data_IF_718995470968
#
_entry.id   IF_718995470968
#
_cell.length_a   1.000
_cell.length_b   1.000
_cell.length_c   1.000
_cell.angle_alpha   90.00
_cell.angle_beta   90.00
_cell.angle_gamma   90.00
#
_symmetry.space_group_name_H-M   'P 1'
#
loop_
_entity.id
_entity.type
_entity.pdbx_description
1 polymer ?
#
# COMPACT_ATOMS: atom_id res chain seq x y z
N UNK A 1 30.71 -20.44 -71.80
CA UNK A 1 30.46 -21.76 -71.81
C UNK A 1 31.47 -22.01 -70.72
N UNK A 2 30.82 -22.72 -69.57
CA UNK A 2 31.35 -23.55 -68.10
C UNK A 2 31.79 -22.89 -67.38
N UNK A 3 31.51 -23.00 -66.00
CA UNK A 3 30.81 -23.56 -64.91
C UNK A 3 29.76 -23.09 -63.91
N UNK A 4 28.56 -23.22 -63.94
CA UNK A 4 27.67 -23.10 -62.97
C UNK A 4 28.85 -24.51 -61.74
N UNK A 5 29.51 -24.23 -61.20
CA UNK A 5 29.97 -25.47 -60.35
C UNK A 5 29.54 -25.00 -58.82
N UNK A 6 28.19 -25.94 -58.65
CA UNK A 6 27.65 -26.45 -57.54
C UNK A 6 28.12 -25.91 -56.75
N UNK A 7 27.50 -25.00 -55.73
CA UNK A 7 27.21 -24.99 -54.68
C UNK A 7 27.27 -25.95 -53.60
N UNK A 8 27.67 -26.44 -52.70
CA UNK A 8 27.31 -27.62 -51.99
C UNK A 8 25.88 -27.44 -51.41
N UNK A 9 25.08 -28.13 -52.02
CA UNK A 9 23.50 -27.77 -51.29
C UNK A 9 23.37 -29.29 -50.38
N UNK A 10 23.56 -28.97 -49.10
CA UNK A 10 23.13 -29.99 -48.37
C UNK A 10 23.55 -29.19 -46.82
N UNK A 11 22.22 -29.87 -45.79
CA UNK A 11 22.38 -29.36 -44.06
C UNK A 11 23.54 -30.66 -43.49
N UNK A 12 24.00 -30.60 -42.50
CA UNK A 12 24.74 -31.17 -41.36
C UNK A 12 23.88 -32.62 -41.12
N UNK A 13 22.63 -32.75 -41.68
CA UNK A 13 21.62 -34.11 -41.44
C UNK A 13 21.82 -34.61 -43.12
N UNK A 14 22.39 -34.59 -43.71
CA UNK A 14 23.03 -34.95 -45.25
C UNK A 14 23.86 -35.86 -45.23
N UNK A 15 25.30 -35.37 -44.06
CA UNK A 15 26.43 -35.90 -43.79
C UNK A 15 25.73 -37.88 -42.91
N UNK A 16 25.04 -37.55 -42.23
CA UNK A 16 24.39 -38.70 -41.21
C UNK A 16 23.70 -39.31 -41.57
N UNK A 17 24.22 -40.73 -42.11
CA UNK A 17 23.68 -42.02 -42.52
C UNK A 17 22.94 -42.37 -41.33
N UNK A 18 22.11 -43.06 -41.67
CA UNK A 18 21.46 -44.02 -41.26
C UNK A 18 22.00 -45.27 -40.44
N UNK A 19 22.99 -45.82 -41.56
CA UNK A 19 24.04 -46.53 -40.70
C UNK A 19 24.48 -46.04 -39.52
N UNK A 20 25.59 -44.97 -39.38
CA UNK A 20 25.69 -44.44 -38.43
C UNK A 20 24.79 -44.07 -37.41
N UNK A 21 23.62 -43.99 -37.30
CA UNK A 21 22.61 -43.22 -36.33
C UNK A 21 22.29 -44.75 -35.91
N UNK A 22 22.27 -46.38 -36.29
CA UNK A 22 22.01 -47.51 -35.69
C UNK A 22 23.57 -47.74 -35.09
N UNK A 23 24.89 -47.82 -35.54
CA UNK A 23 25.74 -47.58 -34.97
C UNK A 23 26.24 -47.65 -33.47
N UNK A 24 25.46 -45.85 -33.31
CA UNK A 24 25.28 -45.02 -32.42
C UNK A 24 24.57 -45.54 -31.63
N UNK A 25 23.60 -45.90 -31.81
CA UNK A 25 22.45 -46.62 -31.41
C UNK A 25 22.87 -48.18 -30.38
N UNK A 26 23.50 -48.50 -31.01
CA UNK A 26 24.38 -50.12 -30.94
C UNK A 26 24.92 -50.03 -29.97
N UNK A 27 25.84 -48.92 -29.78
CA UNK A 27 26.83 -48.75 -29.11
C UNK A 27 26.73 -48.51 -27.82
N UNK A 28 25.60 -46.82 -28.17
CA UNK A 28 24.76 -46.70 -26.53
C UNK A 28 24.05 -47.55 -25.90
N UNK A 29 23.07 -48.46 -26.52
CA UNK A 29 22.57 -49.12 -25.89
C UNK A 29 23.17 -49.99 -24.85
N UNK A 30 24.43 -50.74 -25.79
CA UNK A 30 25.12 -51.81 -25.22
C UNK A 30 26.16 -50.55 -23.87
N UNK A 31 26.28 -49.91 -23.68
CA UNK A 31 27.30 -49.31 -22.55
C UNK A 31 26.16 -48.78 -21.75
N UNK A 32 24.52 -48.61 -21.87
CA UNK A 32 23.70 -48.70 -20.72
C UNK A 32 23.37 -49.99 -20.34
N UNK A 33 23.32 -51.07 -21.26
CA UNK A 33 23.22 -52.49 -20.72
C UNK A 33 24.39 -52.69 -19.93
N UNK A 34 25.42 -52.34 -19.99
CA UNK A 34 27.12 -52.97 -19.34
C UNK A 34 26.69 -51.44 -17.91
N UNK A 35 26.02 -50.69 -17.72
CA UNK A 35 25.84 -49.87 -16.64
C UNK A 35 24.98 -50.56 -15.70
N UNK A 36 23.70 -50.99 -16.38
CA UNK A 36 22.69 -51.46 -15.25
C UNK A 36 23.28 -52.93 -14.78
N UNK A 37 24.06 -53.60 -15.75
CA UNK A 37 24.79 -55.15 -15.26
C UNK A 37 25.88 -55.17 -14.76
N UNK A 38 26.35 -53.40 -14.16
CA UNK A 38 27.37 -53.41 -13.01
C UNK A 38 27.48 -54.64 -11.89
N UNK A 39 28.44 -54.75 -11.55
CA UNK A 39 28.31 -55.41 -10.18
C UNK A 39 28.43 -54.39 -8.66
N UNK A 40 28.18 -53.53 -9.26
CA UNK A 40 28.41 -51.84 -8.50
C UNK A 40 26.51 -52.09 -7.52
N UNK A 41 26.59 -51.86 -6.45
CA UNK A 41 24.83 -52.08 -5.60
C UNK A 41 24.58 -50.40 -5.77
N UNK A 42 23.24 -50.13 -6.54
CA UNK A 42 22.45 -48.70 -6.58
C UNK A 42 22.95 -47.82 -5.21
N UNK A 43 23.14 -48.75 -4.09
CA UNK A 43 22.87 -47.96 -2.69
C UNK A 43 24.51 -47.23 -2.62
N UNK A 44 25.88 -47.50 -3.83
CA UNK A 44 26.62 -46.91 -3.65
C UNK A 44 26.94 -45.72 -4.98
N UNK A 45 25.81 -45.59 -5.54
CA UNK A 45 25.67 -44.05 -6.07
C UNK A 45 26.00 -43.09 -5.67
N UNK A 46 26.88 -42.27 -5.43
CA UNK A 46 27.31 -41.33 -5.02
C UNK A 46 26.74 -40.17 -6.17
N UNK A 47 25.82 -38.97 -5.83
CA UNK A 47 25.35 -38.03 -6.81
C UNK A 47 25.95 -36.90 -6.74
N UNK A 48 26.73 -36.35 -7.96
CA UNK A 48 27.59 -35.79 -8.02
C UNK A 48 26.84 -34.33 -7.38
N UNK A 49 28.03 -33.68 -6.77
CA UNK A 49 27.90 -32.34 -6.52
C UNK A 49 27.22 -31.55 -6.57
N UNK A 50 26.16 -30.72 -6.21
CA UNK A 50 25.64 -29.34 -6.10
C UNK A 50 26.11 -28.61 -6.57
N UNK A 51 26.01 -27.50 -8.16
CA UNK A 51 26.86 -26.62 -8.05
C UNK A 51 26.18 -25.55 -7.57
N UNK A 52 26.48 -25.45 -5.65
CA UNK A 52 25.79 -23.96 -5.26
C UNK A 52 26.22 -23.49 -5.07
N UNK A 53 26.42 -21.95 -5.02
CA UNK A 53 27.42 -21.32 -4.58
C UNK A 53 27.45 -20.85 -2.56
N UNK A 54 26.20 -20.98 -2.27
CA UNK A 54 25.98 -20.50 -1.01
C UNK A 54 25.66 -21.78 -0.12
N UNK A 55 26.88 -21.85 0.86
CA UNK A 55 26.51 -23.00 1.66
C UNK A 55 25.60 -22.72 2.49
N UNK A 56 25.30 -24.21 3.32
CA UNK A 56 23.83 -23.98 4.53
C UNK A 56 23.80 -22.69 5.71
N UNK A 57 25.10 -22.21 6.11
CA UNK A 57 24.92 -21.78 6.75
C UNK A 57 24.93 -20.35 6.28
N UNK A 58 25.16 -20.22 5.60
CA UNK A 58 24.80 -18.47 4.80
C UNK A 58 23.52 -18.45 4.86
N UNK A 59 22.81 -19.77 4.11
CA UNK A 59 21.51 -19.36 4.22
C UNK A 59 20.73 -19.17 5.19
N UNK A 60 21.37 -20.04 6.83
CA UNK A 60 20.59 -20.00 7.91
C UNK A 60 20.69 -18.79 8.34
N UNK A 61 21.80 -17.85 8.32
CA UNK A 61 22.41 -16.52 8.48
C UNK A 61 21.47 -15.90 7.64
N UNK A 62 21.14 -15.71 6.79
CA UNK A 62 19.79 -15.06 6.11
C UNK A 62 18.67 -15.47 6.74
N UNK A 63 18.27 -16.24 6.91
CA UNK A 63 17.00 -16.57 7.46
C UNK A 63 16.52 -16.01 8.54
N UNK A 64 17.57 -15.97 9.76
CA UNK A 64 17.67 -15.73 11.07
C UNK A 64 17.70 -14.06 10.76
N UNK A 65 18.45 -12.98 10.20
CA UNK A 65 18.22 -12.16 9.25
C UNK A 65 17.05 -11.22 9.34
N UNK A 66 16.55 -12.18 8.70
CA UNK A 66 15.19 -11.83 7.69
C UNK A 66 13.68 -12.20 8.51
N UNK A 67 14.19 -12.72 10.20
CA UNK A 67 13.48 -12.74 11.01
C UNK A 67 13.37 -11.84 11.61
N UNK A 68 14.94 -11.45 12.05
CA UNK A 68 14.68 -10.29 13.33
C UNK A 68 14.36 -9.23 11.81
N UNK A 69 14.61 -8.79 11.16
CA UNK A 69 13.93 -7.77 10.60
C UNK A 69 12.65 -7.82 10.49
N UNK A 70 11.84 -8.61 10.12
CA UNK A 70 10.50 -8.71 9.84
C UNK A 70 9.50 -8.41 11.85
N UNK A 71 10.12 -9.00 12.89
CA UNK A 71 9.95 -8.92 14.15
C UNK A 71 9.80 -7.08 14.98
N UNK A 72 10.87 -6.96 14.23
CA UNK A 72 11.48 -5.31 14.45
C UNK A 72 10.07 -4.56 13.48
N UNK A 73 10.19 -4.79 12.08
CA UNK A 73 8.89 -4.24 11.44
C UNK A 73 7.62 -4.23 12.32
N UNK A 74 7.35 -5.73 12.67
CA UNK A 74 6.30 -5.89 13.48
C UNK A 74 5.47 -5.51 14.64
N UNK A 75 6.76 -5.15 15.33
CA UNK A 75 6.26 -4.47 16.80
C UNK A 75 6.78 -2.81 16.29
N UNK A 76 7.40 -2.31 15.27
CA UNK A 76 7.36 -0.71 15.44
C UNK A 76 5.87 -0.31 14.50
N UNK A 77 5.03 -1.36 13.72
CA UNK A 77 3.79 -1.35 13.34
C UNK A 77 3.31 -1.46 14.36
N UNK A 78 2.87 -2.38 15.47
CA UNK A 78 1.93 -2.13 16.20
C UNK A 78 2.08 -1.28 17.45
N UNK A 79 3.25 -0.67 17.80
CA UNK A 79 3.44 0.31 18.63
C UNK A 79 2.91 1.69 17.98
N UNK A 80 2.62 1.63 16.82
CA UNK A 80 2.63 3.12 15.86
C UNK A 80 0.99 2.89 15.48
N UNK A 81 0.57 1.79 15.87
CA UNK A 81 -1.30 1.33 15.62
C UNK A 81 -1.73 2.28 16.88
N UNK A 82 -1.00 1.50 17.88
CA UNK A 82 -0.99 1.73 19.45
C UNK A 82 -1.49 3.48 19.68
N UNK A 83 -0.49 3.71 19.33
CA UNK A 83 -0.20 4.94 19.32
C UNK A 83 -1.70 5.90 18.52
N UNK A 84 -1.73 5.65 17.73
CA UNK A 84 -2.78 6.01 16.47
C UNK A 84 -4.24 6.08 17.21
N UNK A 85 -4.57 4.71 17.65
CA UNK A 85 -5.51 4.35 18.19
C UNK A 85 -6.49 5.22 19.77
N UNK A 86 -4.82 5.07 20.73
CA UNK A 86 -5.14 6.38 21.51
C UNK A 86 -4.84 7.66 21.22
N UNK A 87 -4.55 8.78 19.98
CA UNK A 87 -4.73 9.42 19.69
C UNK A 87 -5.94 9.87 19.00
N UNK A 88 -6.63 8.63 18.88
CA UNK A 88 -7.87 9.07 17.66
C UNK A 88 -9.03 8.95 19.16
N UNK A 89 -9.10 7.97 20.31
CA UNK A 89 -9.62 8.01 20.74
C UNK A 89 -9.84 9.05 21.58
N UNK A 90 -8.84 10.16 22.29
CA UNK A 90 -8.80 11.34 22.69
C UNK A 90 -9.41 12.46 22.08
N UNK A 91 -8.80 12.02 20.21
CA UNK A 91 -9.66 12.88 19.24
C UNK A 91 -11.42 13.27 19.82
N UNK A 92 -11.88 11.87 19.45
CA UNK A 92 -13.37 11.52 19.64
C UNK A 92 -13.90 12.03 21.35
N UNK A 93 -13.05 11.96 22.01
CA UNK A 93 -13.55 12.20 23.85
C UNK A 93 -13.44 13.50 23.42
N UNK A 94 -12.72 14.34 22.78
CA UNK A 94 -12.73 15.98 22.72
C UNK A 94 -13.91 16.42 21.95
N UNK A 95 -14.41 15.68 20.70
CA UNK A 95 -15.22 16.62 20.05
C UNK A 95 -16.25 16.34 20.42
N UNK A 96 -16.85 15.23 21.44
CA UNK A 96 -17.71 14.88 21.82
C UNK A 96 -18.28 15.80 22.89
N UNK A 97 -17.32 15.83 24.11
CA UNK A 97 -17.17 17.27 24.95
C UNK A 97 -17.39 18.46 24.10
N UNK A 98 -16.99 19.05 23.51
CA UNK A 98 -17.29 19.98 22.13
C UNK A 98 -18.86 20.13 22.07
N UNK A 99 -19.52 18.80 21.46
CA UNK A 99 -20.48 18.64 20.81
C UNK A 99 -21.77 18.92 22.21
N UNK A 100 -21.03 18.42 23.41
CA UNK A 100 -22.34 18.37 24.30
C UNK A 100 -22.25 19.64 25.27
N UNK A 101 -21.40 20.79 24.64
CA UNK A 101 -21.24 21.43 25.44
C UNK A 101 -22.26 22.75 24.87
N UNK A 102 -23.50 23.17 25.55
CA UNK A 102 -24.36 24.36 25.51
C UNK A 102 -24.52 25.52 25.99
N UNK A 103 -23.37 25.95 26.31
CA UNK A 103 -23.16 27.65 26.65
C UNK A 103 -21.76 28.31 26.15
N UNK A 104 -21.91 29.77 25.84
CA UNK A 104 -20.82 29.79 24.78
C UNK A 104 -19.47 29.65 25.82
N UNK A 105 -19.35 30.22 27.16
CA UNK A 105 -18.08 29.75 27.85
C UNK A 105 -17.72 28.45 28.04
N UNK A 106 -18.39 27.62 27.99
CA UNK A 106 -18.49 25.80 27.80
C UNK A 106 -17.80 25.79 26.38
N UNK A 107 -18.49 25.96 25.41
CA UNK A 107 -18.02 26.08 24.06
C UNK A 107 -16.16 26.54 23.93
N UNK A 108 -16.20 27.91 24.36
CA UNK A 108 -14.88 28.28 24.18
C UNK A 108 -13.62 27.51 25.41
N UNK A 109 -14.40 27.52 26.50
CA UNK A 109 -13.27 26.23 26.67
C UNK A 109 -13.08 24.69 26.19
N UNK A 110 -14.02 24.63 25.77
CA UNK A 110 -13.63 22.42 25.05
C UNK A 110 -13.08 23.24 23.78
N UNK A 111 -13.61 24.42 22.98
CA UNK A 111 -12.57 24.62 22.20
C UNK A 111 -11.21 24.77 22.12
N UNK A 112 -10.77 26.04 23.17
CA UNK A 112 -9.51 26.22 23.57
C UNK A 112 -8.85 25.24 24.01
N UNK A 113 -9.30 24.18 25.11
CA UNK A 113 -8.58 22.54 25.50
C UNK A 113 -8.27 21.76 23.99
N UNK A 114 -9.35 21.78 23.13
CA UNK A 114 -8.85 20.89 21.40
C UNK A 114 -8.02 21.64 20.97
N UNK A 115 -8.09 22.82 20.60
CA UNK A 115 -6.85 23.62 20.20
C UNK A 115 -5.44 23.30 20.40
N UNK A 116 -5.21 23.75 21.94
CA UNK A 116 -4.21 23.23 22.98
C UNK A 116 -3.75 21.77 22.34
N UNK A 117 -4.60 20.74 22.70
CA UNK A 117 -4.14 19.32 22.58
C UNK A 117 -3.83 18.69 20.80
N UNK A 118 -4.49 19.97 20.27
CA UNK A 118 -4.25 19.22 18.55
C UNK A 118 -3.29 19.92 18.40
N UNK A 119 -2.34 21.39 18.83
CA UNK A 119 -2.07 22.08 18.26
C UNK A 119 -2.59 23.41 17.00
N UNK A 120 -4.15 22.92 17.45
CA UNK A 120 -4.46 23.97 15.84
C UNK A 120 -5.19 24.97 16.84
N UNK A 121 -5.43 26.07 15.63
CA UNK A 121 -5.90 27.37 15.90
C UNK A 121 -7.61 27.16 15.83
N UNK A 122 -8.14 28.19 16.46
CA UNK A 122 -9.64 27.90 16.40
C UNK A 122 -10.12 29.19 16.21
N UNK A 123 -10.91 30.01 15.07
CA UNK A 123 -11.13 30.87 14.91
C UNK A 123 -12.73 31.27 15.17
N UNK A 124 -13.35 31.68 16.20
CA UNK A 124 -14.52 32.60 15.68
C UNK A 124 -14.88 33.41 15.11
N UNK A 125 -15.45 32.88 13.66
CA UNK A 125 -15.62 34.17 12.13
C UNK A 125 -17.27 34.83 13.06
N UNK A 126 -16.54 36.19 13.81
CA UNK A 126 -17.75 36.59 13.96
C UNK A 126 -18.59 38.24 12.45
N UNK A 127 -17.48 37.79 11.58
CA UNK A 127 -17.75 38.82 10.55
C UNK A 127 -19.14 38.93 9.32
N UNK A 128 -19.62 37.68 9.78
CA UNK A 128 -20.51 37.33 8.85
C UNK A 128 -22.29 37.42 9.01
N UNK A 129 -21.68 37.82 10.60
CA UNK A 129 -23.70 38.25 11.27
C UNK A 129 -23.91 39.62 11.39
N UNK A 130 -25.09 39.97 9.60
CA UNK A 130 -25.56 41.19 9.47
C UNK A 130 -26.70 40.78 10.50
N UNK A 131 -26.40 41.84 12.02
CA UNK A 131 -27.94 41.98 12.69
C UNK A 131 -28.66 42.65 11.48
N UNK A 132 -29.92 42.15 11.14
CA UNK A 132 -31.12 43.00 10.37
C UNK A 132 -32.10 43.35 11.49
N UNK A 133 -31.94 45.23 11.71
CA UNK A 133 -32.60 45.59 12.47
C UNK A 133 -34.23 45.38 12.31
N UNK A 134 -34.66 44.80 12.94
CA UNK A 134 -36.54 44.64 12.95
C UNK A 134 -37.39 46.36 13.27
N UNK A 135 -37.48 47.08 12.39
CA UNK A 135 -37.82 48.42 12.69
C UNK A 135 -39.15 48.38 13.79
N UNK A 136 -38.99 49.28 15.29
CA UNK A 136 -39.87 49.42 16.30
C UNK A 136 -39.41 48.73 17.51
N UNK A 137 -38.18 47.89 17.85
CA UNK A 137 -37.62 47.55 19.03
C UNK A 137 -36.25 48.35 19.41
N UNK A 138 -36.21 49.35 20.80
CA UNK A 138 -35.04 49.95 20.65
C UNK A 138 -34.27 49.28 21.50
N UNK A 139 -32.89 48.53 21.03
CA UNK A 139 -31.38 48.30 21.58
C UNK A 139 -31.16 49.33 22.61
N UNK A 140 -30.91 49.19 23.80
CA UNK A 140 -30.10 49.85 24.54
C UNK A 140 -28.63 49.71 24.72
N UNK A 141 -27.76 51.24 23.97
CA UNK A 141 -26.24 50.88 23.26
C UNK A 141 -25.64 51.11 24.32
N UNK A 142 -24.53 50.11 24.34
CA UNK A 142 -23.10 50.05 25.17
C UNK A 142 -22.68 51.65 24.26
N UNK A 143 -21.92 52.13 24.75
CA UNK A 143 -20.95 52.85 24.29
C UNK A 143 -19.28 52.10 23.20
N UNK A 144 -19.28 52.13 22.32
CA UNK A 144 -17.96 52.33 21.75
C UNK A 144 -17.36 53.99 21.75
N UNK A 145 -15.85 53.82 22.18
CA UNK A 145 -14.75 54.57 21.62
C UNK A 145 -14.44 54.61 20.44
N UNK A 146 -14.32 56.11 19.83
CA UNK A 146 -14.10 56.35 18.38
C UNK A 146 -12.43 56.50 18.00
N UNK A 147 -12.24 55.69 16.74
CA UNK A 147 -10.73 56.09 15.98
C UNK A 147 -10.74 56.49 14.45
N UNK A 148 -10.54 57.27 13.62
CA UNK A 148 -10.97 57.72 12.76
C UNK A 148 -9.73 57.66 11.70
N UNK A 149 -10.65 57.20 10.48
CA UNK A 149 -10.37 57.54 9.15
C UNK A 149 -8.99 57.09 7.77
N UNK A 150 -9.16 56.44 6.89
CA UNK A 150 -9.18 56.60 5.77
C UNK A 150 -9.45 56.06 4.32
N UNK A 151 -10.05 57.00 3.05
CA UNK A 151 -10.55 56.31 2.57
C UNK A 151 -9.93 56.04 1.02
N UNK A 152 -10.25 55.03 -0.18
CA UNK A 152 -10.98 55.23 -1.48
C UNK A 152 -10.90 54.27 -2.01
N UNK A 153 -11.96 54.43 -3.20
CA UNK A 153 -12.86 53.26 -3.72
C UNK A 153 -12.40 52.58 -5.19
N UNK A 154 -13.32 51.97 -5.77
CA UNK A 154 -13.11 51.26 -7.38
C UNK A 154 -12.43 49.87 -7.26
N UNK A 155 -13.42 49.06 -7.92
CA UNK A 155 -14.34 48.59 -8.62
C UNK A 155 -14.46 47.63 -9.26
N UNK A 156 -15.76 46.74 -9.13
CA UNK A 156 -16.52 45.34 -9.30
C UNK A 156 -15.74 45.23 -10.72
N UNK A 157 -16.62 43.91 -11.76
CA UNK A 157 -17.19 43.04 -10.99
C UNK A 157 -16.40 41.47 -11.49
N UNK A 158 -17.38 40.13 -11.32
CA UNK A 158 -17.48 38.85 -12.16
C UNK A 158 -16.89 37.64 -12.34
N UNK A 159 -17.85 36.64 -12.18
CA UNK A 159 -17.88 35.25 -12.60
C UNK A 159 -17.71 34.01 -11.63
N UNK A 160 -18.35 33.36 -11.22
CA UNK A 160 -19.52 32.78 -11.79
C UNK A 160 -19.06 30.51 -11.69
N UNK A 161 -19.94 30.04 -11.22
CA UNK A 161 -20.13 28.61 -11.30
C UNK A 161 -18.73 27.58 -10.67
N UNK A 162 -19.33 26.58 -10.78
CA UNK A 162 -20.40 25.67 -10.34
C UNK A 162 -19.90 24.50 -8.96
N UNK A 163 -21.06 24.15 -8.17
CA UNK A 163 -22.30 23.54 -8.31
C UNK A 163 -21.61 21.90 -8.33
N UNK A 164 -22.50 21.03 -7.37
CA UNK A 164 -22.76 19.32 -7.79
C UNK A 164 -22.13 18.46 -7.70
N UNK A 165 -22.19 17.43 -7.48
CA UNK A 165 -22.86 16.43 -6.62
C UNK A 165 -22.40 15.28 -6.04
N UNK A 166 -22.53 14.79 -4.67
CA UNK A 166 -23.89 14.36 -4.00
C UNK A 166 -23.36 12.38 -4.36
N UNK A 167 -23.65 11.57 -4.01
CA UNK A 167 -23.64 10.30 -3.94
C UNK A 167 -23.09 9.07 -3.65
N UNK A 168 -23.10 8.51 -2.59
CA UNK A 168 -23.91 7.19 -1.95
C UNK A 168 -23.65 5.90 -3.20
N UNK A 169 -23.63 5.08 -1.73
CA UNK A 169 -24.25 3.64 -1.95
C UNK A 169 -24.01 2.68 -1.47
N UNK A 170 -24.63 2.23 0.03
CA UNK A 170 -24.53 1.34 0.46
C UNK A 170 -24.21 -0.08 -0.03
N UNK A 171 -24.09 -1.12 0.27
CA UNK A 171 -24.92 -2.74 0.55
C UNK A 171 -24.09 -3.60 1.76
N UNK A 172 -25.12 -3.56 2.65
CA UNK A 172 -25.25 -4.85 3.35
C UNK A 172 -24.96 -6.25 2.57
N UNK A 173 -24.20 -7.10 3.04
CA UNK A 173 -24.64 -8.47 3.46
C UNK A 173 -23.91 -9.83 4.45
N UNK A 174 -24.79 -9.77 5.21
CA UNK A 174 -24.86 -10.87 5.81
C UNK A 174 -24.82 -12.13 4.53
N UNK A 175 -24.35 -13.25 4.74
CA UNK A 175 -25.10 -14.45 5.26
C UNK A 175 -23.72 -15.82 4.77
N UNK A 176 -23.15 -16.62 5.92
CA UNK A 176 -23.48 -17.89 5.44
C UNK A 176 -22.21 -18.11 4.55
N UNK A 177 -21.36 -19.32 5.42
CA UNK A 177 -21.08 -20.78 4.80
C UNK A 177 -19.84 -21.76 5.76
N UNK A 178 -20.32 -22.43 6.38
CA UNK A 178 -19.50 -23.33 6.77
C UNK A 178 -19.23 -24.09 5.68
N UNK A 179 -17.81 -24.58 5.91
CA UNK A 179 -17.33 -25.89 5.50
C UNK A 179 -16.00 -26.20 5.55
N UNK A 180 -15.26 -27.13 6.46
CA UNK A 180 -15.12 -28.73 6.17
C UNK A 180 -13.65 -28.83 5.81
N UNK A 181 -13.16 -29.53 6.39
CA UNK A 181 -12.18 -30.23 6.41
C UNK A 181 -11.18 -30.96 5.31
N UNK A 182 -10.21 -31.60 5.65
CA UNK A 182 -9.08 -32.43 4.90
C UNK A 182 -7.78 -31.33 4.37
N UNK A 183 -6.72 -31.84 4.44
CA UNK A 183 -5.83 -32.53 4.84
C UNK A 183 -5.15 -33.00 5.92
#
# INVERSE_FOLDING_TARGET
MADDADEPSGDELDDISARDIAMARYKRNHDYLSEIFTPYNAASIVPPPLDISQTKEEIEKQIEEFKEKTCTQKKEHDEKMLRLEQEQQKFWTLMNKLNESHTLESIDEAANTLAKELGLQIDHSSQNVKAVAIPGIEEDTPAQPQQQQMQQPQSSPQQQQQQQHIGESATDNKDSLQDHTMM
#
